data_IF_224171814683
#
_entry.id   IF_224171814683
#
_cell.length_a   1.000
_cell.length_b   1.000
_cell.length_c   1.000
_cell.angle_alpha   90.00
_cell.angle_beta   90.00
_cell.angle_gamma   90.00
#
_symmetry.space_group_name_H-M   'P 1'
#
loop_
_entity.id
_entity.type
_entity.pdbx_description
1 polymer ?
#
# COMPACT_ATOMS: atom_id res chain seq x y z
N UNK A 1 -16.18 -7.14 -24.49
CA UNK A 1 -15.66 -5.88 -23.94
C UNK A 1 -15.85 -5.50 -22.80
N UNK A 2 -15.88 -6.49 -21.78
CA UNK A 2 -15.88 -6.16 -20.40
C UNK A 2 -14.65 -5.55 -20.23
N UNK A 3 -13.46 -6.08 -20.73
CA UNK A 3 -12.13 -4.94 -20.23
C UNK A 3 -11.99 -3.79 -20.77
N UNK A 4 -12.97 -3.66 -21.98
CA UNK A 4 -12.81 -2.26 -22.35
C UNK A 4 -13.64 -1.29 -21.79
N UNK A 5 -15.06 -2.12 -21.13
CA UNK A 5 -15.91 -1.37 -20.20
C UNK A 5 -15.63 -0.83 -19.09
N UNK A 6 -14.66 -2.16 -18.09
CA UNK A 6 -13.81 -1.67 -17.15
C UNK A 6 -13.17 -0.41 -16.73
N UNK A 7 -12.16 -0.23 -17.85
CA UNK A 7 -11.14 0.66 -17.55
C UNK A 7 -12.19 2.06 -18.00
N UNK A 8 -12.71 2.06 -18.71
CA UNK A 8 -14.32 3.47 -19.09
C UNK A 8 -14.59 3.82 -18.03
N UNK A 9 -15.08 2.49 -17.39
CA UNK A 9 -15.77 3.38 -16.10
C UNK A 9 -14.95 2.94 -14.56
N UNK A 10 -13.95 3.04 -14.66
CA UNK A 10 -12.99 3.34 -13.92
C UNK A 10 -13.25 4.48 -12.95
N UNK A 11 -13.43 4.51 -11.94
CA UNK A 11 -13.69 5.56 -11.06
C UNK A 11 -12.31 6.82 -11.13
N UNK A 12 -12.50 7.84 -11.24
CA UNK A 12 -11.61 8.88 -10.95
C UNK A 12 -11.40 9.26 -10.03
N UNK A 13 -12.15 9.07 -9.08
CA UNK A 13 -12.47 9.54 -7.32
C UNK A 13 -13.68 8.73 -6.23
N UNK A 14 -12.91 8.30 -5.20
CA UNK A 14 -13.86 7.41 -4.83
C UNK A 14 -13.96 8.43 -2.84
N UNK A 15 -15.55 8.28 -2.81
CA UNK A 15 -15.58 9.43 -1.46
C UNK A 15 -14.69 10.87 -1.43
N UNK A 16 -14.69 11.40 -2.56
CA UNK A 16 -13.82 12.53 -2.70
C UNK A 16 -12.27 12.38 -2.53
N UNK A 17 -11.69 11.00 -2.59
CA UNK A 17 -10.30 10.80 -2.60
C UNK A 17 -9.63 10.34 -4.38
N UNK A 18 -8.70 11.23 -4.87
CA UNK A 18 -8.32 10.79 -6.29
C UNK A 18 -7.95 9.23 -6.02
N UNK A 19 -8.10 8.44 -7.24
CA UNK A 19 -7.71 7.64 -7.37
C UNK A 19 -6.62 7.05 -8.46
N UNK A 20 -5.39 6.87 -7.90
CA UNK A 20 -4.23 6.78 -8.23
C UNK A 20 -3.70 5.08 -8.29
N UNK A 21 -3.63 4.58 -9.38
CA UNK A 21 -3.39 3.04 -9.26
C UNK A 21 -2.13 2.76 -9.79
N UNK A 22 -1.66 3.27 -10.89
CA UNK A 22 0.04 3.11 -10.61
C UNK A 22 0.40 3.42 -9.04
N UNK A 23 1.44 2.27 -8.65
CA UNK A 23 1.84 2.41 -7.11
C UNK A 23 3.20 3.36 -7.42
N UNK A 24 3.96 3.40 -8.20
CA UNK A 24 4.50 5.08 -8.56
C UNK A 24 4.52 6.22 -8.25
N UNK A 25 3.35 6.44 -8.74
CA UNK A 25 2.11 7.62 -9.10
C UNK A 25 1.95 7.47 -7.37
N UNK A 26 1.68 6.50 -6.68
CA UNK A 26 0.83 6.71 -5.51
C UNK A 26 1.90 6.72 -4.41
N UNK A 27 3.53 6.25 -4.29
CA UNK A 27 4.27 6.66 -3.77
C UNK A 27 4.89 8.09 -3.60
N UNK A 28 4.33 8.89 -4.77
CA UNK A 28 5.26 9.98 -5.19
C UNK A 28 3.94 10.69 -4.42
N UNK A 29 2.37 11.10 -4.75
CA UNK A 29 1.42 11.21 -4.53
C UNK A 29 1.57 11.78 -2.73
N UNK A 30 1.55 10.65 -2.36
CA UNK A 30 2.01 10.16 -0.83
C UNK A 30 2.97 11.02 0.14
N UNK A 31 4.13 10.72 -0.82
CA UNK A 31 5.06 11.80 -0.36
C UNK A 31 4.92 13.11 -0.32
N UNK A 32 4.41 13.52 -1.35
CA UNK A 32 3.90 15.01 -1.18
C UNK A 32 3.04 15.48 -0.08
N UNK A 33 2.62 14.21 0.47
CA UNK A 33 1.48 14.89 1.34
C UNK A 33 0.32 15.19 1.21
N UNK A 34 -0.50 13.93 -0.05
CA UNK A 34 -1.97 13.77 -0.65
C UNK A 34 -2.30 12.56 -0.27
N UNK A 35 -3.33 12.34 0.08
CA UNK A 35 -4.19 10.94 0.38
C UNK A 35 -4.69 10.77 -1.10
N UNK A 36 -4.34 9.68 -1.40
CA UNK A 36 -5.30 9.20 -2.64
C UNK A 36 -5.59 7.43 -2.07
N UNK A 37 -6.16 6.76 -3.22
CA UNK A 37 -6.34 5.22 -2.91
C UNK A 37 -6.37 4.62 -4.42
N UNK A 38 -6.06 3.46 -3.99
CA UNK A 38 -5.92 2.17 -5.03
C UNK A 38 -6.27 1.09 -4.65
N UNK A 39 -6.73 0.13 -5.67
CA UNK A 39 -7.29 -1.31 -5.33
C UNK A 39 -6.01 -1.92 -5.05
N UNK A 40 -5.94 -3.29 -4.29
CA UNK A 40 -4.90 -4.02 -4.49
C UNK A 40 -5.61 -5.64 -4.20
N UNK A 41 -4.86 -6.50 -5.61
CA UNK A 41 -5.15 -7.66 -6.28
C UNK A 41 -4.41 -8.82 -4.86
N UNK A 42 -4.80 -9.70 -5.09
CA UNK A 42 -4.29 -10.87 -4.15
C UNK A 42 -5.18 -10.95 -3.03
N UNK A 43 -4.29 -11.80 -2.50
CA UNK A 43 -5.01 -12.31 -0.83
C UNK A 43 -4.10 -12.16 0.26
N UNK A 44 -2.72 -12.05 -0.05
CA UNK A 44 -1.78 -11.46 0.97
C UNK A 44 -2.01 -11.01 1.86
N UNK A 45 -3.02 -10.24 1.77
CA UNK A 45 -3.18 -8.73 2.77
C UNK A 45 -5.11 -9.01 3.65
N UNK A 46 -5.39 -10.34 3.25
CA UNK A 46 -6.59 -10.66 3.63
C UNK A 46 -6.58 -11.66 4.71
N UNK A 47 -7.72 -10.24 6.23
CA UNK A 47 -8.96 -10.37 5.58
C UNK A 47 -8.54 -8.45 6.14
N UNK A 48 -7.28 -8.03 6.28
CA UNK A 48 -7.04 -6.79 6.36
C UNK A 48 -7.57 -5.98 5.05
N UNK A 49 -7.06 -6.06 4.00
CA UNK A 49 -7.38 -5.55 2.58
C UNK A 49 -7.43 -6.76 1.62
N UNK A 50 -8.58 -6.67 0.79
CA UNK A 50 -9.08 -8.04 0.30
C UNK A 50 -8.98 -7.92 -1.14
N UNK A 51 -8.77 -8.82 -1.98
CA UNK A 51 -8.74 -8.91 -3.46
C UNK A 51 -9.70 -7.77 -3.94
N UNK A 52 -8.98 -6.95 -4.60
CA UNK A 52 -9.99 -5.56 -5.50
C UNK A 52 -10.13 -4.78 -4.61
N UNK A 53 -10.16 -4.79 -3.05
CA UNK A 53 -10.65 -3.60 -2.30
C UNK A 53 -9.37 -2.29 -3.13
N UNK A 54 -10.29 -1.11 -2.62
CA UNK A 54 -9.66 -0.05 -2.49
C UNK A 54 -9.31 0.34 -1.21
N UNK A 55 -7.75 0.89 -1.30
CA UNK A 55 -7.07 0.98 0.21
C UNK A 55 -6.78 2.13 0.10
N UNK A 56 -7.49 3.29 1.09
CA UNK A 56 -7.00 4.79 1.32
C UNK A 56 -5.34 5.11 1.97
N UNK A 57 -4.36 5.61 1.09
CA UNK A 57 -3.44 5.91 1.54
C UNK A 57 -2.77 6.81 2.01
N UNK A 58 -2.75 7.14 3.40
CA UNK A 58 -2.62 7.96 4.28
C UNK A 58 -0.99 8.72 4.33
N UNK A 59 -0.97 9.50 3.65
CA UNK A 59 0.59 10.02 4.27
C UNK A 59 1.03 10.09 5.37
N UNK A 60 2.03 9.48 6.14
CA UNK A 60 2.99 9.50 7.26
C UNK A 60 3.63 10.42 7.76
N UNK A 61 3.24 11.15 8.75
CA UNK A 61 3.73 12.74 8.91
C UNK A 61 4.44 12.07 10.25
N UNK A 62 4.78 13.06 11.05
CA UNK A 62 5.62 13.17 12.43
C UNK A 62 4.27 12.75 13.35
N UNK A 63 3.34 13.12 13.59
CA UNK A 63 2.50 12.88 14.32
C UNK A 63 1.58 11.15 14.06
N UNK A 64 2.08 10.80 12.92
CA UNK A 64 1.59 9.00 12.12
C UNK A 64 2.27 8.13 13.57
N UNK A 65 1.34 7.27 14.06
CA UNK A 65 1.54 5.90 14.92
C UNK A 65 1.68 4.54 14.01
N UNK A 66 2.94 4.35 13.38
CA UNK A 66 2.78 2.38 12.88
C UNK A 66 2.88 1.32 14.33
N UNK A 67 1.64 0.70 14.17
CA UNK A 67 1.73 -0.30 14.94
C UNK A 67 1.64 -1.46 14.52
N UNK A 68 2.34 -2.79 14.76
CA UNK A 68 2.48 -3.96 14.33
C UNK A 68 0.87 -4.40 13.96
N UNK A 69 0.78 -5.18 13.00
CA UNK A 69 -0.76 -5.32 11.88
C UNK A 69 -1.13 -4.28 11.04
N UNK A 70 -0.86 -3.23 11.22
CA UNK A 70 -1.32 -2.04 10.39
C UNK A 70 -0.64 -2.36 9.07
N UNK A 71 -1.67 -2.05 7.71
CA UNK A 71 -1.01 -1.85 6.22
C UNK A 71 -0.73 -1.06 5.68
N UNK A 72 0.49 -0.79 5.37
CA UNK A 72 1.50 0.06 5.28
C UNK A 72 1.88 -0.07 3.51
N UNK A 73 1.92 1.35 2.49
CA UNK A 73 2.80 1.64 1.76
C UNK A 73 4.09 1.73 1.59
N UNK A 74 4.52 0.31 1.30
CA UNK A 74 6.55 1.11 1.64
C UNK A 74 7.68 0.11 0.46
N UNK A 75 8.65 0.72 0.40
CA UNK A 75 9.82 0.34 -0.19
C UNK A 75 10.46 -0.96 0.35
N UNK A 76 11.21 -2.01 0.10
CA UNK A 76 12.24 -2.89 -0.17
C UNK A 76 13.12 -2.72 -1.36
N UNK A 77 13.87 -2.89 -0.51
CA UNK A 77 15.10 -3.20 -1.60
C UNK A 77 15.08 -4.58 -2.46
N UNK A 78 14.93 -4.40 -3.55
CA UNK A 78 14.96 -5.26 -4.29
C UNK A 78 16.39 -6.68 -5.07
N UNK A 79 16.39 -7.65 -4.32
CA UNK A 79 17.40 -8.72 -4.25
C UNK A 79 18.49 -8.76 -5.60
N UNK A 80 17.57 -8.48 -6.82
CA UNK A 80 17.88 -9.10 -8.31
C UNK A 80 18.52 -7.38 -8.64
N UNK A 81 17.51 -6.74 -8.01
CA UNK A 81 17.92 -5.18 -9.25
C UNK A 81 18.09 -4.12 -7.51
N UNK A 82 18.93 -4.07 -7.69
CA UNK A 82 19.01 -2.34 -7.09
C UNK A 82 18.71 -1.33 -7.15
N UNK A 83 18.59 -1.44 -8.64
CA UNK A 83 18.18 -0.14 -9.38
C UNK A 83 16.73 0.40 -9.13
N UNK A 84 16.02 -0.98 -9.31
CA UNK A 84 14.39 -0.70 -9.08
C UNK A 84 13.49 -1.43 -8.08
N UNK A 85 13.35 0.16 -7.64
CA UNK A 85 13.00 -0.22 -6.06
C UNK A 85 11.45 -1.07 -5.61
N UNK A 86 11.62 -1.64 -5.09
CA UNK A 86 10.44 -2.72 -4.97
C UNK A 86 9.12 -1.91 -4.16
N UNK A 87 8.43 -1.44 -4.76
CA UNK A 87 7.27 -0.78 -3.65
C UNK A 87 6.20 -1.94 -3.38
N UNK A 88 5.28 -1.88 -2.14
CA UNK A 88 4.34 -2.97 -2.21
C UNK A 88 3.43 -2.21 -0.85
N UNK A 89 2.05 -2.97 -0.45
CA UNK A 89 1.49 -2.48 0.16
C UNK A 89 1.35 -3.77 1.15
N UNK A 90 1.77 -4.23 2.11
CA UNK A 90 1.95 -5.39 3.22
C UNK A 90 1.59 -4.55 4.34
N UNK A 91 1.38 -5.64 5.16
CA UNK A 91 1.59 -5.55 6.97
C UNK A 91 3.00 -5.66 7.67
N UNK A 92 2.94 -4.81 8.78
CA UNK A 92 3.85 -4.87 9.08
C UNK A 92 3.83 -5.71 10.54
N UNK A 93 4.93 -6.57 10.91
CA UNK A 93 5.05 -7.62 11.64
C UNK A 93 5.93 -7.49 12.87
N UNK A 94 6.92 -6.50 12.88
CA UNK A 94 7.22 -5.74 13.74
C UNK A 94 8.05 -4.74 14.09
N UNK A 95 8.25 -3.50 14.71
CA UNK A 95 8.85 -2.49 15.12
C UNK A 95 10.34 -2.76 16.03
N UNK A 96 11.62 -2.34 15.05
CA UNK A 96 12.64 -2.37 15.96
C UNK A 96 13.49 -0.90 15.89
N UNK A 97 13.35 -0.14 16.76
CA UNK A 97 13.86 1.52 17.09
C UNK A 97 15.92 1.21 17.35
N UNK A 98 15.96 -0.32 17.19
CA UNK A 98 17.54 -0.16 16.92
C UNK A 98 18.27 0.41 16.08
N UNK A 99 18.40 1.51 15.27
CA UNK A 99 19.46 2.21 14.34
C UNK A 99 19.98 3.23 14.74
N UNK A 100 20.93 3.22 13.36
CA UNK A 100 21.89 4.06 13.50
C UNK A 100 21.58 5.91 13.48
N UNK A 101 20.42 5.79 13.01
CA UNK A 101 19.59 7.19 12.68
C UNK A 101 18.07 7.55 13.17
N UNK A 102 17.93 6.97 14.28
CA UNK A 102 16.73 7.03 14.53
C UNK A 102 15.29 7.09 14.10
N UNK A 103 15.72 6.62 13.06
CA UNK A 103 14.19 6.05 12.30
C UNK A 103 13.93 4.53 12.77
N UNK A 104 12.91 3.89 12.96
CA UNK A 104 12.58 2.68 13.37
C UNK A 104 13.00 1.84 12.21
N UNK A 105 12.82 0.47 12.02
CA UNK A 105 13.01 -0.27 11.28
C UNK A 105 11.91 -0.95 10.87
N UNK A 106 10.73 -1.50 10.17
CA UNK A 106 9.60 -2.29 9.93
C UNK A 106 9.99 -3.63 9.18
N UNK A 107 9.93 -4.47 10.02
CA UNK A 107 9.39 -5.88 9.28
C UNK A 107 8.15 -6.06 8.61
N UNK A 108 8.14 -6.36 7.20
CA UNK A 108 7.33 -6.15 6.28
C UNK A 108 6.67 -7.36 5.56
N UNK A 109 5.44 -7.91 5.69
CA UNK A 109 5.19 -9.34 5.39
C UNK A 109 3.31 -9.33 5.07
N UNK A 110 3.05 -10.83 4.57
CA UNK A 110 1.99 -11.00 4.25
C UNK A 110 1.14 -11.12 5.44
N UNK A 111 0.29 -10.92 5.25
CA UNK A 111 -1.26 -11.08 6.50
C UNK A 111 -1.12 -12.16 7.52
N UNK A 112 -0.86 -13.49 7.03
CA UNK A 112 -0.60 -14.61 7.26
C UNK A 112 1.14 -15.25 7.58
N UNK A 113 1.77 -15.78 6.45
CA UNK A 113 2.61 -16.15 6.83
C UNK A 113 4.15 -15.80 5.99
N UNK A 114 4.14 -15.02 5.18
CA UNK A 114 5.39 -14.38 3.91
C UNK A 114 5.94 -13.46 5.10
N UNK A 115 7.62 -13.59 5.14
CA UNK A 115 8.21 -12.16 5.34
C UNK A 115 8.94 -11.85 4.31
N UNK A 116 8.79 -10.18 3.72
CA UNK A 116 9.48 -10.11 2.96
C UNK A 116 10.82 -9.15 3.22
N UNK A 117 10.64 -8.47 4.42
CA UNK A 117 11.98 -8.11 4.69
C UNK A 117 11.99 -6.88 5.96
N UNK A 118 12.92 -6.20 6.26
CA UNK A 118 12.67 -4.92 7.05
C UNK A 118 12.86 -3.37 5.92
N UNK A 119 12.28 -2.25 6.27
CA UNK A 119 12.16 -1.39 5.22
C UNK A 119 12.32 -0.05 6.47
N UNK A 120 12.59 0.92 6.46
CA UNK A 120 13.03 2.21 7.30
C UNK A 120 12.31 3.25 5.99
N UNK A 121 11.33 2.85 5.25
CA UNK A 121 11.04 3.30 3.72
C UNK A 121 9.42 3.47 3.61
N UNK A 122 8.70 3.71 4.72
CA UNK A 122 6.91 3.52 4.99
C UNK A 122 6.44 4.84 4.38
N UNK A 123 5.39 4.89 3.36
CA UNK A 123 5.17 6.00 2.66
C UNK A 123 3.70 6.72 3.60
N UNK A 124 3.06 5.41 3.60
CA UNK A 124 1.25 6.02 3.83
C UNK A 124 1.31 4.84 4.50
N UNK A 125 -0.24 4.95 5.66
CA UNK A 125 -0.63 3.62 6.11
C UNK A 125 -1.91 3.62 4.84
N UNK A 126 -2.21 2.00 4.64
CA UNK A 126 -3.30 1.86 4.00
C UNK A 126 -4.51 0.85 4.54
N UNK A 127 -5.52 1.66 4.48
CA UNK A 127 -6.95 1.57 5.09
C UNK A 127 -7.95 0.94 3.94
N UNK A 128 -8.66 -0.10 4.24
CA UNK A 128 -9.45 -0.82 3.70
C UNK A 128 -10.87 0.29 3.39
N UNK A 129 -11.23 0.24 2.13
CA UNK A 129 -12.28 1.58 2.10
C UNK A 129 -13.92 0.85 2.04
N UNK A 130 -13.56 -0.67 1.97
CA UNK A 130 -14.90 -1.35 2.04
C UNK A 130 -15.48 -0.98 0.17
N UNK A 131 -14.77 -1.00 -0.80
CA UNK A 131 -15.38 -0.35 -1.99
C UNK A 131 -14.58 -1.18 -2.94
N UNK A 132 -14.87 -1.86 -4.10
CA UNK A 132 -14.27 -2.92 -4.72
C UNK A 132 -14.34 -2.66 -6.30
N UNK A 133 -13.05 -2.94 -6.77
CA UNK A 133 -12.94 -2.95 -8.11
C UNK A 133 -14.01 -4.04 -9.01
N UNK A 134 -14.61 -3.35 -9.49
CA UNK A 134 -15.91 -3.75 -10.24
C UNK A 134 -15.20 -4.77 -11.80
N UNK A 135 -15.09 -6.12 -11.14
CA UNK A 135 -14.77 -7.18 -12.36
C UNK A 135 -15.76 -8.38 -12.79
N UNK A 136 -17.22 -8.06 -11.80
CA UNK A 136 -18.40 -8.65 -11.82
C UNK A 136 -18.91 -8.71 -13.66
N UNK A 137 -18.41 -8.03 -14.03
CA UNK A 137 -18.67 -7.84 -15.42
C UNK A 137 -18.70 -8.92 -16.37
N UNK A 138 -17.77 -9.84 -15.97
CA UNK A 138 -17.32 -10.93 -16.33
C UNK A 138 -18.27 -12.65 -16.48
#
# INVERSE_FOLDING_TARGET
MKIFKRFVNSPKEIDGIEVVQDINEAVKATNEGRTVCRYEYGDSMTPILRHGEYAKLIPISENTEIKRGDAVLCKLDNEYDFSAPFYMTHMVWEISNSSYNGKPWYKIGSSSTSIYGWTQDIYALAVGMNVFEDDREN
#
